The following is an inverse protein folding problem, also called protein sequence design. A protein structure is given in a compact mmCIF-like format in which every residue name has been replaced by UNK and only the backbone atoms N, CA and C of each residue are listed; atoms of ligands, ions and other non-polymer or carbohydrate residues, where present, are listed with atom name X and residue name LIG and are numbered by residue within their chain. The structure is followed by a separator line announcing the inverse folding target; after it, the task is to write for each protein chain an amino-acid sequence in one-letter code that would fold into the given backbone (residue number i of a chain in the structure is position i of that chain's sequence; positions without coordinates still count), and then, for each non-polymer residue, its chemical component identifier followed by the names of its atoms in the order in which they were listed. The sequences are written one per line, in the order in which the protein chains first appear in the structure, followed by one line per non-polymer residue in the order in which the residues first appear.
data_IF_648929917325
#
_entry.id   IF_648929917325
#
_cell.length_a   1.000
_cell.length_b   1.000
_cell.length_c   1.000
_cell.angle_alpha   90.00
_cell.angle_beta   90.00
_cell.angle_gamma   90.00
#
_symmetry.space_group_name_H-M   'P 1'
#
loop_
_entity.id
_entity.type
_entity.pdbx_description
1 polymer ?
#
# COMPACT_ATOMS: atom_id res chain seq x y z
N UNK A 1 9.97 -10.62 0.24
CA UNK A 1 9.64 -9.56 0.35
C UNK A 1 10.05 -9.47 1.99
N UNK A 2 9.89 -10.46 2.77
CA UNK A 2 10.50 -11.13 4.06
C UNK A 2 11.85 -10.16 4.36
N UNK A 3 12.62 -10.59 3.68
CA UNK A 3 14.52 -10.16 3.99
C UNK A 3 14.54 -8.52 3.81
N UNK A 4 13.70 -8.14 3.07
CA UNK A 4 13.88 -6.31 2.96
C UNK A 4 13.30 -6.01 4.39
N UNK A 5 12.10 -6.63 4.77
CA UNK A 5 11.55 -5.17 5.73
C UNK A 5 11.94 -5.73 7.35
N UNK A 6 12.16 -7.05 7.24
CA UNK A 6 11.89 -8.06 8.96
C UNK A 6 13.94 -7.68 9.20
N UNK A 7 14.86 -7.21 8.58
CA UNK A 7 16.44 -7.26 9.14
C UNK A 7 16.98 -5.62 9.45
N UNK A 8 15.98 -4.76 9.25
CA UNK A 8 16.24 -3.30 9.01
C UNK A 8 16.82 -3.21 11.11
N UNK A 9 18.25 -3.31 11.15
CA UNK A 9 18.57 -2.91 12.85
C UNK A 9 17.74 -2.11 13.27
N UNK A 10 16.96 -2.79 14.53
CA UNK A 10 16.13 -1.84 15.43
C UNK A 10 16.96 -0.35 15.56
N UNK A 11 16.51 0.90 15.58
CA UNK A 11 17.34 2.07 15.75
C UNK A 11 17.37 2.66 14.26
N UNK A 12 17.12 2.24 13.13
CA UNK A 12 17.54 3.29 12.18
C UNK A 12 16.09 2.87 11.47
N UNK A 13 15.36 4.06 11.87
CA UNK A 13 13.81 5.02 11.30
C UNK A 13 14.26 5.49 9.81
N UNK A 14 14.17 5.14 9.11
CA UNK A 14 14.79 5.43 7.73
C UNK A 14 13.41 5.01 6.73
N UNK A 15 12.62 5.83 6.95
CA UNK A 15 11.28 6.60 6.39
C UNK A 15 11.36 6.08 4.74
N UNK A 16 12.44 6.57 4.33
CA UNK A 16 12.48 6.76 2.71
C UNK A 16 12.65 4.62 1.94
N UNK A 17 12.75 3.87 3.07
CA UNK A 17 12.84 2.83 2.52
C UNK A 17 11.18 2.17 1.84
N UNK A 18 10.12 2.35 2.59
CA UNK A 18 8.81 2.29 2.02
C UNK A 18 8.55 3.36 0.37
N UNK A 19 9.09 4.49 0.69
CA UNK A 19 8.99 4.85 -0.77
C UNK A 19 10.29 4.89 -1.91
N UNK A 20 11.05 4.27 -1.51
CA UNK A 20 11.91 4.10 -2.98
C UNK A 20 11.46 2.80 -3.17
N UNK A 21 11.02 1.69 -2.70
CA UNK A 21 10.18 0.25 -3.12
C UNK A 21 8.81 1.07 -3.68
N UNK A 22 7.88 2.16 -3.37
CA UNK A 22 6.92 2.30 -4.16
C UNK A 22 7.12 3.10 -5.29
N UNK A 23 8.14 4.31 -5.37
CA UNK A 23 9.19 4.75 -6.72
C UNK A 23 9.50 3.95 -7.41
N UNK A 24 10.14 2.06 -6.95
CA UNK A 24 10.55 1.39 -8.21
C UNK A 24 9.20 0.42 -8.66
N UNK A 25 8.23 0.71 -7.77
CA UNK A 25 6.63 -0.33 -8.19
C UNK A 25 6.05 0.50 -9.49
N UNK A 26 6.26 1.61 -9.22
CA UNK A 26 5.84 3.09 -10.18
C UNK A 26 6.39 2.71 -11.51
N UNK A 27 7.94 2.95 -11.27
CA UNK A 27 8.79 2.99 -12.40
C UNK A 27 8.72 1.12 -13.27
N UNK A 28 8.20 0.22 -12.99
CA UNK A 28 8.05 -1.24 -13.44
C UNK A 28 6.34 -1.15 -13.88
N UNK A 29 5.36 -0.25 -13.49
CA UNK A 29 4.31 0.02 -13.72
C UNK A 29 4.61 0.79 -15.38
N UNK A 30 5.00 1.84 -15.19
CA UNK A 30 4.75 2.83 -16.19
C UNK A 30 5.65 2.08 -17.44
N UNK A 31 6.89 0.99 -17.28
CA UNK A 31 7.55 0.46 -17.97
C UNK A 31 6.51 -0.58 -18.81
N UNK A 32 5.84 -1.13 -17.90
CA UNK A 32 5.07 -2.25 -18.69
C UNK A 32 4.07 -1.69 -18.95
N UNK A 33 2.85 -1.01 -18.82
CA UNK A 33 1.62 -0.16 -19.57
C UNK A 33 1.89 0.99 -20.13
N UNK A 34 2.87 1.40 -20.11
CA UNK A 34 3.19 3.10 -21.26
C UNK A 34 4.59 2.99 -21.76
N UNK A 35 5.35 1.73 -21.72
CA UNK A 35 6.70 1.54 -22.44
C UNK A 35 7.35 3.05 -21.91
N UNK A 36 7.53 3.18 -20.96
CA UNK A 36 8.20 4.52 -20.54
C UNK A 36 9.58 4.12 -19.49
N UNK A 37 10.70 3.97 -20.19
CA UNK A 37 11.47 3.69 -19.06
C UNK A 37 11.92 4.71 -18.41
N UNK A 38 11.71 5.06 -16.97
CA UNK A 38 12.56 5.69 -15.95
C UNK A 38 14.07 5.60 -15.87
N UNK A 39 14.71 6.67 -15.57
CA UNK A 39 15.95 6.70 -14.82
C UNK A 39 15.84 6.31 -13.88
N UNK A 40 16.88 4.94 -13.40
CA UNK A 40 17.37 4.09 -11.88
C UNK A 40 17.22 5.39 -10.64
N UNK A 41 18.26 6.32 -11.26
CA UNK A 41 18.74 7.39 -9.86
C UNK A 41 17.55 8.53 -9.75
N UNK A 42 17.08 9.04 -10.52
CA UNK A 42 16.06 9.92 -10.99
C UNK A 42 15.07 9.28 -9.84
N UNK A 43 14.90 7.88 -9.99
CA UNK A 43 13.28 7.16 -9.44
C UNK A 43 13.83 6.86 -8.00
N UNK A 44 15.49 6.67 -7.43
CA UNK A 44 16.30 6.83 -6.33
C UNK A 44 16.08 7.92 -5.60
N UNK A 45 16.20 8.94 -5.98
CA UNK A 45 16.49 10.38 -5.32
C UNK A 45 14.92 10.70 -4.94
N UNK A 46 13.81 10.33 -6.54
CA UNK A 46 12.21 10.70 -5.79
C UNK A 46 12.40 9.84 -4.71
N UNK A 47 12.60 8.18 -4.22
CA UNK A 47 12.17 7.87 -3.21
C UNK A 47 12.93 8.62 -1.80
N UNK A 48 14.24 9.43 -1.98
CA UNK A 48 14.74 9.66 -0.53
C UNK A 48 13.77 10.91 -0.74
N UNK A 49 13.56 11.71 -1.58
CA UNK A 49 13.79 13.67 -1.24
C UNK A 49 11.53 13.80 -0.82
N UNK A 50 11.23 12.67 -1.33
CA UNK A 50 9.22 12.75 -1.10
C UNK A 50 8.89 12.56 0.50
N UNK A 51 9.81 11.38 1.31
CA UNK A 51 9.70 11.25 2.39
C UNK A 51 9.39 12.53 3.09
N UNK A 52 10.70 13.36 3.01
CA UNK A 52 11.11 14.71 3.68
C UNK A 52 9.94 15.98 2.84
N UNK A 53 9.11 15.82 1.65
CA UNK A 53 9.12 16.79 1.12
C UNK A 53 7.44 17.04 1.63
N UNK A 54 6.89 15.23 1.69
CA UNK A 54 5.90 15.28 2.59
C UNK A 54 5.29 15.35 4.28
N UNK A 55 6.33 15.25 5.19
CA UNK A 55 6.61 15.49 5.79
C UNK A 55 6.85 17.54 6.19
N UNK A 56 7.68 18.23 5.70
CA UNK A 56 7.71 19.51 5.97
C UNK A 56 5.95 20.27 4.85
N UNK A 57 5.09 19.37 4.60
CA UNK A 57 4.05 20.06 4.04
C UNK A 57 3.19 19.58 5.19
N UNK A 58 2.95 19.03 6.14
CA UNK A 58 2.21 18.83 6.82
C UNK A 58 2.68 19.65 8.74
N UNK A 59 3.71 20.35 8.21
CA UNK A 59 3.82 21.67 9.26
C UNK A 59 3.35 22.64 8.97
N UNK A 60 2.38 23.51 7.93
CA UNK A 60 1.74 24.07 7.96
C UNK A 60 0.23 24.66 8.37
N UNK A 61 0.36 23.29 9.31
CA UNK A 61 -1.33 23.74 9.80
C UNK A 61 -0.92 23.83 11.10
N UNK A 62 0.44 23.71 11.64
CA UNK A 62 0.46 23.74 13.24
C UNK A 62 0.71 24.75 13.87
N UNK A 63 1.00 25.97 12.99
CA UNK A 63 1.02 27.11 13.66
C UNK A 63 -0.04 27.77 14.31
N UNK A 64 -1.32 27.71 13.82
CA UNK A 64 -2.85 27.90 14.30
C UNK A 64 -3.16 26.80 15.41
N UNK A 65 -2.30 25.48 15.32
CA UNK A 65 -2.80 24.39 16.73
C UNK A 65 -1.90 24.77 17.77
N UNK A 66 -0.89 25.28 17.79
CA UNK A 66 -0.23 25.56 19.28
C UNK A 66 -0.33 26.30 20.27
N UNK A 67 -1.22 27.60 19.61
CA UNK A 67 -1.64 28.21 20.32
C UNK A 67 -2.97 28.20 21.02
N UNK A 68 -4.19 27.00 20.30
CA UNK A 68 -5.40 26.47 20.93
C UNK A 68 -4.96 25.08 22.36
N UNK A 69 -3.73 24.57 22.12
CA UNK A 69 -3.61 23.95 23.19
C UNK A 69 -3.37 23.81 24.61
N UNK A 70 -3.19 25.33 25.26
CA UNK A 70 -3.05 25.78 26.45
C UNK A 70 -4.85 25.39 27.11
N UNK A 71 -5.13 25.29 26.86
CA UNK A 71 -6.41 25.41 27.65
C UNK A 71 -7.45 23.79 27.97
N UNK A 72 -6.80 22.64 26.49
CA UNK A 72 -7.57 21.55 26.29
C UNK A 72 -7.09 20.32 27.31
N UNK A 73 -7.78 20.27 28.32
CA UNK A 73 -7.25 18.98 28.70
C UNK A 73 -7.49 17.66 28.00
N UNK A 74 -6.46 17.29 27.42
CA UNK A 74 -5.79 16.01 26.39
C UNK A 74 -6.60 15.27 26.59
N UNK A 75 -7.71 15.79 25.86
CA UNK A 75 -8.02 14.00 24.96
C UNK A 75 -7.08 12.90 24.70
N UNK A 76 -7.77 11.82 24.65
CA UNK A 76 -6.42 10.99 24.44
C UNK A 76 -6.87 10.63 23.19
N UNK A 77 -5.54 10.86 22.50
CA UNK A 77 -5.05 10.99 21.08
C UNK A 77 -5.85 9.62 20.44
N UNK A 78 -6.57 9.83 19.66
CA UNK A 78 -7.66 8.76 19.18
C UNK A 78 -6.78 7.34 18.70
N UNK A 79 -6.38 6.51 19.48
CA UNK A 79 -6.01 5.35 19.30
C UNK A 79 -6.81 5.13 18.37
N UNK A 80 -5.59 5.07 17.23
CA UNK A 80 -5.57 4.13 15.91
C UNK A 80 -6.89 3.24 15.76
N UNK A 81 -8.15 3.15 15.59
CA UNK A 81 -9.07 3.14 15.71
C UNK A 81 -8.93 1.31 16.02
N UNK A 82 -8.77 0.53 16.97
CA UNK A 82 -8.87 -1.24 16.56
C UNK A 82 -9.60 -1.20 15.75
N UNK A 83 -8.94 -1.98 14.68
CA UNK A 83 -10.05 -2.44 13.13
C UNK A 83 -10.44 -3.80 13.87
N UNK A 84 -11.78 -3.38 14.34
CA UNK A 84 -12.38 -4.56 15.16
C UNK A 84 -13.62 -5.60 13.96
N UNK A 85 -12.86 -5.17 12.74
CA UNK A 85 -13.65 -5.54 11.94
C UNK A 85 -12.69 -6.77 11.07
N UNK A 86 -13.14 -7.50 10.32
CA UNK A 86 -12.78 -8.99 9.20
C UNK A 86 -12.03 -8.02 8.15
N UNK A 87 -10.55 -8.60 8.14
CA UNK A 87 -9.72 -8.10 7.27
C UNK A 87 -10.05 -9.04 6.08
N UNK A 88 -10.25 -8.84 4.84
CA UNK A 88 -10.39 -8.93 3.85
C UNK A 88 -8.92 -9.12 2.50
N UNK A 89 -8.62 -10.66 2.46
CA UNK A 89 -7.33 -10.31 1.40
C UNK A 89 -8.69 -11.28 0.10
N UNK A 90 -8.12 -10.61 -1.25
CA UNK A 90 -8.37 -10.83 -2.66
C UNK A 90 -7.47 -10.72 -2.99
N UNK A 91 -7.42 -12.73 -4.03
CA UNK A 91 -6.32 -12.65 -4.79
C UNK A 91 -6.80 -12.77 -6.60
N UNK A 92 -6.61 -12.99 -7.57
CA UNK A 92 -6.78 -12.88 -8.70
C UNK A 92 -5.96 -13.71 -9.48
N UNK A 93 -6.36 -15.04 -10.54
CA UNK A 93 -5.52 -15.20 -11.44
C UNK A 93 -5.75 -15.30 -12.78
N UNK A 94 -5.68 -15.41 -13.58
CA UNK A 94 -5.85 -15.71 -15.22
C UNK A 94 -5.01 -15.76 -16.05
N UNK A 95 -5.20 -16.75 -17.03
CA UNK A 95 -4.04 -17.10 -18.17
C UNK A 95 -4.73 -16.63 -19.54
N UNK A 96 -3.89 -15.79 -20.16
CA UNK A 96 -4.79 -15.86 -21.63
C UNK A 96 -5.31 -16.93 -22.13
N UNK A 97 -4.60 -18.05 -22.44
CA UNK A 97 -4.91 -19.12 -23.05
C UNK A 97 -5.98 -19.98 -22.11
N UNK A 98 -6.38 -19.21 -21.55
CA UNK A 98 -8.05 -20.28 -20.52
C UNK A 98 -9.16 -19.16 -20.12
N UNK A 99 -10.01 -19.61 -20.84
CA UNK A 99 -11.80 -18.79 -20.49
C UNK A 99 -12.33 -18.58 -19.29
N UNK A 100 -11.09 -19.15 -18.37
CA UNK A 100 -11.73 -19.23 -17.07
C UNK A 100 -10.57 -18.06 -15.87
N UNK A 101 -10.82 -17.63 -15.34
CA UNK A 101 -10.44 -16.48 -14.33
C UNK A 101 -10.86 -17.39 -12.26
N UNK A 102 -9.36 -17.43 -12.14
CA UNK A 102 -9.34 -18.12 -10.43
C UNK A 102 -9.58 -16.97 -9.84
N UNK A 103 -10.52 -16.79 -8.87
CA UNK A 103 -10.52 -16.17 -7.64
C UNK A 103 -10.86 -16.46 -6.51
N UNK A 104 -9.98 -15.91 -5.57
CA UNK A 104 -9.79 -16.34 -4.15
C UNK A 104 -9.72 -15.27 -3.09
N UNK A 105 -10.58 -15.71 -2.20
CA UNK A 105 -10.67 -14.52 -0.65
C UNK A 105 -10.26 -15.12 0.44
N UNK A 106 -9.61 -14.73 1.56
CA UNK A 106 -9.95 -15.03 2.68
C UNK A 106 -9.67 -13.55 4.34
N UNK A 107 -10.90 -14.01 4.61
CA UNK A 107 -11.86 -12.91 5.72
C UNK A 107 -10.93 -13.39 7.10
N UNK A 108 -10.14 -12.59 7.81
CA UNK A 108 -9.56 -13.09 9.34
C UNK A 108 -10.09 -12.05 10.24
N UNK A 109 -10.73 -12.41 10.99
CA UNK A 109 -11.38 -11.43 12.31
C UNK A 109 -10.21 -11.64 13.72
N UNK A 110 -9.06 -10.70 13.88
CA UNK A 110 -7.96 -11.04 15.12
C UNK A 110 -8.89 -11.04 16.32
N UNK A 111 -9.92 -10.95 16.56
CA UNK A 111 -10.54 -11.27 17.84
C UNK A 111 -11.43 -12.35 18.51
N UNK A 112 -11.68 -13.44 17.39
CA UNK A 112 -12.38 -14.39 17.09
C UNK A 112 -11.79 -15.36 16.71
N UNK A 113 -10.24 -14.98 16.15
CA UNK A 113 -9.62 -16.62 15.55
C UNK A 113 -9.98 -17.23 14.26
N UNK A 114 -11.21 -16.36 14.06
CA UNK A 114 -12.12 -17.09 12.60
C UNK A 114 -11.60 -16.88 11.20
N UNK A 115 -11.25 -17.58 10.62
CA UNK A 115 -10.82 -17.43 9.35
C UNK A 115 -11.84 -17.90 8.53
N UNK A 116 -12.27 -17.44 7.38
CA UNK A 116 -13.46 -17.95 5.97
C UNK A 116 -12.69 -17.56 4.95
N UNK A 117 -12.45 -19.08 4.16
CA UNK A 117 -12.05 -18.40 2.77
C UNK A 117 -12.46 -19.00 2.01
N UNK A 118 -12.24 -18.39 0.48
CA UNK A 118 -13.16 -18.98 -1.09
C UNK A 118 -12.46 -19.33 -1.89
N UNK A 119 -12.64 -19.98 -2.79
CA UNK A 119 -11.91 -19.88 -4.18
C UNK A 119 -13.30 -20.33 -5.34
N UNK A 120 -13.14 -19.28 -6.67
CA UNK A 120 -14.32 -19.45 -7.50
C UNK A 120 -13.71 -19.66 -8.86
N UNK A 121 -13.85 -20.16 -9.47
CA UNK A 121 -13.52 -19.95 -11.07
C UNK A 121 -14.85 -19.18 -11.61
N UNK A 122 -14.16 -18.36 -12.40
CA UNK A 122 -15.51 -17.77 -13.00
C UNK A 122 -15.17 -17.55 -14.35
N UNK A 123 -15.97 -17.59 -15.69
CA UNK A 123 -15.66 -18.00 -16.87
C UNK A 123 -16.50 -16.51 -17.30
N UNK A 124 -15.20 -15.94 -18.13
CA UNK A 124 -16.19 -14.17 -18.74
C UNK A 124 -17.03 -14.70 -19.88
N UNK A 125 -17.80 -13.92 -19.71
CA UNK A 125 -18.85 -13.76 -21.11
C UNK A 125 -17.79 -13.68 -22.12
N UNK A 126 -17.99 -14.49 -23.61
CA UNK A 126 -16.96 -14.61 -24.20
C UNK A 126 -17.13 -13.31 -25.96
N UNK A 127 -16.75 -12.08 -25.09
CA UNK A 127 -16.48 -11.12 -25.79
C UNK A 127 -16.05 -10.02 -25.23
N UNK A 128 -14.34 -9.82 -25.62
CA UNK A 128 -14.13 -8.22 -25.47
C UNK A 128 -13.10 -8.42 -24.38
N UNK A 129 -11.78 -9.45 -25.17
CA UNK A 129 -10.38 -8.88 -24.96
C UNK A 129 -9.94 -9.27 -25.85
N UNK A 130 -9.70 -8.87 -26.99
CA UNK A 130 -9.11 -8.68 -28.03
C UNK A 130 -7.83 -7.18 -28.11
N UNK A 131 -6.84 -7.62 -27.61
CA UNK A 131 -5.91 -6.41 -27.65
C UNK A 131 -5.77 -5.52 -29.02
N UNK A 132 -6.40 -4.50 -29.98
CA UNK A 132 -5.77 -3.97 -30.65
C UNK A 132 -4.85 -3.26 -30.94
#
# INVERSE_FOLDING_TARGET
MDHLFWRIPEGIEDDSFPWILWYILKARNDKVFKNVDKNPQETLQLGEAEPLAWESAQVKDNDNFNQILQGIEVLPTPQNPVFRGCRCHIDGSWKETDNYSGLDWCCSQDEVERTVMGVCNTQSPSLLCTPS
#
